data_IF_777919033434
#
_entry.id   IF_777919033434
#
_cell.length_a   1.000
_cell.length_b   1.000
_cell.length_c   1.000
_cell.angle_alpha   90.00
_cell.angle_beta   90.00
_cell.angle_gamma   90.00
#
_symmetry.space_group_name_H-M   'P 1'
#
loop_
_entity.id
_entity.type
_entity.pdbx_description
1 polymer ?
#
# COMPACT_ATOMS: atom_id res chain seq x y z
N UNK A 1 -6.33 -7.77 15.20
CA UNK A 1 -4.91 -7.60 15.66
C UNK A 1 -3.91 -6.68 14.88
N UNK A 2 -3.11 -7.58 14.40
CA UNK A 2 -2.07 -7.68 13.48
C UNK A 2 -2.38 -5.67 12.41
N UNK A 3 -4.05 -5.91 11.97
CA UNK A 3 -3.90 -4.74 11.00
C UNK A 3 -4.76 -3.83 11.25
N UNK A 4 -4.99 -3.97 12.62
CA UNK A 4 -6.19 -3.01 13.36
C UNK A 4 -5.13 -1.97 14.68
N UNK A 5 -4.10 -2.98 14.93
CA UNK A 5 -3.04 -2.34 15.99
C UNK A 5 -2.06 -1.42 15.00
N UNK A 6 -1.84 -1.60 13.41
CA UNK A 6 -0.46 -1.17 13.36
C UNK A 6 -1.03 0.47 11.95
N UNK A 7 -2.10 0.20 11.93
CA UNK A 7 -2.77 1.39 11.15
C UNK A 7 -2.32 0.64 9.46
N UNK A 8 -2.31 1.75 8.56
CA UNK A 8 -2.14 1.37 6.67
C UNK A 8 -0.96 0.79 7.13
N UNK A 9 -0.87 -0.27 5.90
CA UNK A 9 0.52 -1.09 5.83
C UNK A 9 1.00 -1.34 4.16
N UNK A 10 1.87 -1.19 3.47
CA UNK A 10 2.28 -1.76 2.67
C UNK A 10 2.19 -3.39 2.54
N UNK A 11 2.22 -3.97 1.37
CA UNK A 11 2.25 -5.28 0.77
C UNK A 11 3.81 -5.61 1.39
N UNK A 12 4.69 -4.76 1.31
CA UNK A 12 5.90 -5.37 1.54
C UNK A 12 6.23 -5.61 3.21
N UNK A 13 5.65 -4.69 3.79
CA UNK A 13 5.64 -4.59 5.38
C UNK A 13 4.76 -5.94 5.64
N UNK A 14 3.40 -6.05 5.08
CA UNK A 14 2.81 -7.47 5.94
C UNK A 14 3.46 -8.69 5.41
N UNK A 15 4.25 -8.82 3.73
CA UNK A 15 4.84 -9.92 3.55
C UNK A 15 5.89 -9.74 4.95
N UNK A 16 6.66 -8.97 5.13
CA UNK A 16 7.64 -8.88 6.40
C UNK A 16 7.24 -9.69 7.76
N UNK A 17 5.77 -8.65 7.96
CA UNK A 17 5.46 -8.95 9.26
C UNK A 17 4.66 -10.61 9.45
N UNK A 18 4.07 -11.09 8.40
CA UNK A 18 3.30 -12.60 8.23
C UNK A 18 4.17 -13.56 7.77
N UNK A 19 5.43 -12.91 7.24
CA UNK A 19 6.27 -14.12 6.44
C UNK A 19 5.94 -14.87 5.64
N UNK A 20 4.85 -14.07 4.48
CA UNK A 20 4.20 -14.64 3.50
C UNK A 20 4.79 -13.60 2.55
N UNK A 21 5.13 -14.69 1.13
CA UNK A 21 5.42 -13.63 0.16
C UNK A 21 4.50 -12.89 -0.81
N UNK A 22 5.11 -11.77 -1.10
CA UNK A 22 4.30 -10.69 -1.59
C UNK A 22 2.85 -10.90 -2.46
N UNK A 23 3.61 -12.07 -3.29
CA UNK A 23 1.77 -12.68 -4.05
C UNK A 23 0.84 -12.78 -3.36
N UNK A 24 1.44 -13.83 -2.34
CA UNK A 24 0.31 -14.71 -1.12
C UNK A 24 -0.30 -13.15 -0.40
N UNK A 25 -0.01 -12.01 0.17
CA UNK A 25 -0.48 -11.43 0.56
C UNK A 25 -1.52 -10.46 -0.22
N UNK A 26 -0.97 -10.10 -1.58
CA UNK A 26 -1.90 -9.83 -2.29
C UNK A 26 -3.54 -10.77 -3.11
N UNK A 27 -2.97 -11.88 -2.62
CA UNK A 27 -4.48 -12.63 -3.09
C UNK A 27 -4.79 -12.77 -1.88
N UNK A 28 -4.59 -12.31 -0.46
CA UNK A 28 -5.28 -12.70 0.89
C UNK A 28 -6.25 -11.23 0.35
N UNK A 29 -5.62 -10.09 0.45
CA UNK A 29 -5.95 -9.01 0.54
C UNK A 29 -6.80 -8.47 -0.65
N UNK A 30 -6.85 -9.27 -1.41
CA UNK A 30 -8.04 -8.94 -2.71
C UNK A 30 -9.26 -9.95 -2.20
N UNK A 31 -9.23 -10.97 -1.17
CA UNK A 31 -9.99 -11.78 -0.84
C UNK A 31 -10.70 -10.92 0.12
N UNK A 32 -9.66 -10.44 0.98
CA UNK A 32 -10.11 -9.61 2.06
C UNK A 32 -11.29 -8.31 1.25
N UNK A 33 -10.48 -7.62 0.35
CA UNK A 33 -11.67 -6.37 -0.24
C UNK A 33 -13.04 -7.02 -0.70
N UNK A 34 -13.15 -8.08 -1.43
CA UNK A 34 -13.93 -8.64 -1.58
C UNK A 34 -15.48 -9.47 -0.61
N UNK A 35 -15.05 -9.13 0.27
CA UNK A 35 -15.58 -9.57 1.81
C UNK A 35 -16.05 -8.46 2.35
N UNK A 36 -15.67 -6.94 1.57
CA UNK A 36 -15.39 -5.75 2.67
C UNK A 36 -15.02 -6.00 4.04
N UNK A 37 -14.12 -6.87 4.32
CA UNK A 37 -13.64 -6.82 5.57
C UNK A 37 -11.85 -5.75 5.39
N UNK A 38 -11.27 -5.50 4.55
CA UNK A 38 -10.22 -4.30 4.26
C UNK A 38 -10.27 -3.57 2.48
N UNK A 39 -9.83 -2.28 2.97
CA UNK A 39 -9.74 -0.67 1.65
C UNK A 39 -8.37 -1.39 1.58
N UNK A 40 -7.63 -1.32 0.03
CA UNK A 40 -7.14 -1.42 -0.29
C UNK A 40 -6.32 0.00 -1.23
N UNK A 41 -5.41 0.83 -1.03
CA UNK A 41 -5.50 2.18 -1.59
C UNK A 41 -3.77 2.16 -2.60
N UNK A 42 -3.86 3.04 -3.47
CA UNK A 42 -2.63 3.02 -4.07
C UNK A 42 -2.14 4.24 -3.82
N UNK A 43 -1.02 4.53 -3.21
CA UNK A 43 -0.59 5.41 -2.48
C UNK A 43 0.93 6.14 -3.93
N UNK A 44 -0.20 6.86 -4.22
CA UNK A 44 0.87 7.99 -5.32
C UNK A 44 2.58 8.04 -5.17
N UNK A 45 3.20 8.14 -5.56
CA UNK A 45 4.88 8.40 -5.02
C UNK A 45 5.29 9.60 -4.95
N UNK A 46 4.59 10.44 -5.78
CA UNK A 46 4.77 11.88 -6.53
C UNK A 46 3.39 12.18 -6.42
N UNK A 47 3.15 14.18 -6.01
CA UNK A 47 1.71 14.37 -6.09
C UNK A 47 2.25 14.97 -7.82
N UNK A 48 0.95 15.65 -8.55
CA UNK A 48 1.76 16.72 -9.65
C UNK A 48 2.65 17.98 -9.00
N UNK A 49 2.42 18.30 -8.07
CA UNK A 49 3.23 19.79 -7.69
C UNK A 49 4.59 19.14 -7.57
N UNK A 50 5.12 18.14 -7.06
CA UNK A 50 6.37 17.31 -7.25
C UNK A 50 7.37 17.21 -8.28
N UNK A 51 6.56 17.91 -9.91
CA UNK A 51 7.04 17.88 -11.15
C UNK A 51 6.77 19.86 -11.62
N UNK A 52 6.66 20.43 -10.27
CA UNK A 52 6.78 21.71 -10.91
C UNK A 52 7.16 22.66 -10.48
N UNK A 53 8.48 22.10 -10.04
CA UNK A 53 9.70 22.79 -9.55
C UNK A 53 10.56 22.80 -10.47
N UNK A 54 10.68 21.76 -11.55
CA UNK A 54 12.21 21.63 -12.14
C UNK A 54 11.54 22.44 -13.11
N UNK A 55 11.08 23.38 -13.63
CA UNK A 55 10.66 24.26 -14.80
C UNK A 55 11.11 26.03 -15.30
N UNK A 56 11.93 26.02 -13.64
CA UNK A 56 12.34 27.29 -13.68
C UNK A 56 13.60 28.08 -13.77
N UNK A 57 14.58 27.08 -14.22
CA UNK A 57 15.94 27.06 -14.04
C UNK A 57 16.44 26.77 -15.66
N UNK A 58 16.11 27.87 -16.92
CA UNK A 58 16.44 27.82 -18.05
C UNK A 58 16.98 29.57 -18.01
#
# INVERSE_FOLDING_TARGET
YILEERGEMTVRELSYTLGLKPRKVREILQALRKAGLAECFIKPKKTLESFSEERDTL
#
